data_IF_906420334515
#
_entry.id   IF_906420334515
#
_cell.length_a   1.000
_cell.length_b   1.000
_cell.length_c   1.000
_cell.angle_alpha   90.00
_cell.angle_beta   90.00
_cell.angle_gamma   90.00
#
_symmetry.space_group_name_H-M   'P 1'
#
loop_
_entity.id
_entity.type
_entity.pdbx_description
1 polymer ?
#
# COMPACT_ATOMS: atom_id res chain seq x y z
N UNK A 1 13.01 -7.90 3.09
CA UNK A 1 11.91 -8.04 4.08
C UNK A 1 10.42 -7.96 3.08
N UNK A 2 8.98 -8.70 2.88
CA UNK A 2 9.63 -10.59 2.90
C UNK A 2 8.48 -10.74 2.25
N UNK A 3 8.42 -12.06 0.96
CA UNK A 3 7.58 -12.23 0.48
C UNK A 3 6.15 -12.53 0.83
N UNK A 4 5.31 -12.41 2.57
CA UNK A 4 4.58 -12.65 2.74
C UNK A 4 3.72 -11.30 3.57
N UNK A 5 3.94 -10.15 3.26
CA UNK A 5 3.04 -8.95 3.98
C UNK A 5 1.89 -9.04 2.73
N UNK A 6 0.19 -9.03 2.95
CA UNK A 6 -0.78 -8.69 1.98
C UNK A 6 -1.00 -7.25 1.78
N UNK A 7 -0.93 -6.88 0.68
CA UNK A 7 -0.50 -5.38 0.27
C UNK A 7 -2.37 -5.64 0.15
N UNK A 8 -2.23 -4.13 0.62
CA UNK A 8 -3.66 -3.48 0.40
C UNK A 8 -3.21 -2.13 -0.62
N UNK A 9 -3.91 -3.04 -1.89
CA UNK A 9 -3.38 -1.82 -3.13
C UNK A 9 -4.99 -0.89 -3.61
N UNK A 10 -4.48 0.29 -3.93
CA UNK A 10 -5.69 1.28 -4.41
C UNK A 10 -5.86 0.57 -5.57
N UNK A 11 -7.24 0.70 -6.02
CA UNK A 11 -7.89 0.54 -7.86
C UNK A 11 -6.78 0.98 -8.67
N UNK A 12 -6.52 0.93 -9.57
CA UNK A 12 -5.27 1.28 -10.99
C UNK A 12 -6.27 2.70 -11.55
N UNK A 13 -7.60 2.80 -10.89
CA UNK A 13 -8.19 4.11 -11.33
C UNK A 13 -7.94 5.45 -10.31
N UNK A 14 -7.59 5.12 -9.16
CA UNK A 14 -7.04 5.88 -8.23
C UNK A 14 -5.16 6.47 -8.52
N UNK A 15 -4.97 5.11 -8.84
CA UNK A 15 -3.53 5.27 -8.88
C UNK A 15 -2.86 4.41 -9.70
N UNK A 16 -3.39 5.13 -11.23
CA UNK A 16 -2.64 4.49 -12.81
C UNK A 16 -1.21 4.52 -13.16
N UNK A 17 -1.07 5.50 -12.29
CA UNK A 17 0.72 6.16 -12.85
C UNK A 17 1.54 5.23 -11.36
N UNK A 18 1.44 5.32 -10.17
CA UNK A 18 1.93 4.90 -8.74
C UNK A 18 2.09 3.12 -8.89
N UNK A 19 0.22 2.92 -9.66
CA UNK A 19 0.50 1.53 -8.87
C UNK A 19 1.16 0.36 -9.66
N UNK A 20 1.54 0.72 -11.33
CA UNK A 20 1.92 0.33 -11.96
C UNK A 20 3.19 0.31 -11.69
N UNK A 21 4.06 1.44 -11.32
CA UNK A 21 5.43 1.65 -10.92
C UNK A 21 5.59 0.41 -9.79
N UNK A 22 5.17 0.82 -8.41
CA UNK A 22 5.33 -0.07 -7.64
C UNK A 22 5.35 -1.36 -7.97
N UNK A 23 4.19 -2.22 -8.89
CA UNK A 23 4.38 -3.33 -9.04
C UNK A 23 5.47 -3.71 -9.96
N UNK A 24 5.86 -3.14 -10.53
CA UNK A 24 7.17 -2.78 -11.80
C UNK A 24 8.46 -3.20 -10.93
N UNK A 25 8.50 -2.00 -9.56
CA UNK A 25 9.81 -2.41 -9.18
C UNK A 25 9.96 -3.59 -8.13
N UNK A 26 8.74 -4.05 -7.57
CA UNK A 26 8.34 -5.51 -7.00
C UNK A 26 8.75 -6.47 -7.48
N UNK A 27 8.39 -6.50 -8.39
CA UNK A 27 8.04 -7.86 -9.45
C UNK A 27 10.03 -7.24 -10.09
N UNK A 28 10.58 -5.98 -10.38
CA UNK A 28 11.83 -6.62 -10.85
C UNK A 28 12.96 -6.59 -9.72
N UNK A 29 12.48 -6.32 -8.28
CA UNK A 29 12.99 -6.86 -7.30
C UNK A 29 12.72 -8.41 -7.11
N UNK A 30 12.20 -9.22 -7.86
CA UNK A 30 11.70 -10.61 -7.41
C UNK A 30 11.28 -11.30 -6.53
N UNK A 31 10.39 -10.14 -6.49
CA UNK A 31 9.28 -10.35 -5.37
C UNK A 31 7.98 -10.12 -5.88
N UNK A 32 6.85 -11.03 -5.53
CA UNK A 32 5.71 -10.94 -5.75
C UNK A 32 4.89 -10.61 -5.05
N UNK A 33 4.28 -9.34 -5.00
CA UNK A 33 3.04 -8.68 -4.58
C UNK A 33 1.43 -9.13 -4.46
N UNK A 34 1.45 -10.10 -3.37
CA UNK A 34 0.30 -10.28 -2.85
C UNK A 34 -0.43 -9.35 -2.56
N UNK A 35 -2.04 -9.01 -3.40
CA UNK A 35 -2.63 -8.10 -3.73
C UNK A 35 -4.36 -8.59 -2.19
N UNK A 36 -3.70 -8.70 -1.30
CA UNK A 36 -5.31 -8.79 0.12
C UNK A 36 -6.04 -8.17 -0.37
N UNK A 37 -6.34 -7.08 -0.40
CA UNK A 37 -7.38 -6.19 -0.36
C UNK A 37 -7.28 -5.32 -1.72
N UNK A 38 -8.16 -4.60 -2.48
CA UNK A 38 -8.25 -3.47 -3.33
C UNK A 38 -9.30 -2.37 -2.61
N UNK A 39 -8.82 -1.70 -2.37
CA UNK A 39 -9.61 -0.43 -2.39
C UNK A 39 -9.57 1.55 -3.03
N UNK A 40 -10.59 1.57 -2.48
CA UNK A 40 -10.81 2.69 -3.50
C UNK A 40 -10.82 4.16 -3.14
N UNK A 41 -10.39 3.57 -1.71
CA UNK A 41 -10.17 4.95 -0.62
C UNK A 41 -9.05 5.06 0.47
N UNK A 42 -8.30 6.46 0.52
CA UNK A 42 -7.03 6.18 1.42
C UNK A 42 -7.55 5.97 2.81
N UNK A 43 -8.86 6.25 3.45
CA UNK A 43 -9.54 6.26 4.80
C UNK A 43 -9.54 4.67 5.09
N UNK A 44 -10.28 4.00 3.71
CA UNK A 44 -10.97 2.66 4.02
C UNK A 44 -9.15 1.47 4.08
N UNK A 45 -8.22 2.24 2.96
CA UNK A 45 -6.83 1.80 2.91
C UNK A 45 -6.00 2.12 4.68
N UNK A 46 -6.41 3.05 5.53
CA UNK A 46 -5.82 3.20 6.24
C UNK A 46 -6.56 2.54 7.63
N UNK A 47 -7.68 2.44 7.58
CA UNK A 47 -8.86 1.48 8.54
C UNK A 47 -8.28 0.15 8.31
N UNK A 48 -7.81 -0.82 7.05
CA UNK A 48 -7.28 -2.17 7.41
C UNK A 48 -5.78 -2.29 7.88
N UNK A 49 -4.85 -1.54 7.42
CA UNK A 49 -3.63 -1.19 8.23
C UNK A 49 -3.58 -0.96 9.61
N UNK A 50 -4.40 -0.20 9.77
CA UNK A 50 -4.66 0.28 11.54
C UNK A 50 -5.15 -1.08 12.16
N UNK A 51 -6.12 -2.01 11.32
CA UNK A 51 -6.22 -3.25 11.92
C UNK A 51 -5.58 -4.35 11.87
N UNK A 52 -4.52 -4.23 11.17
CA UNK A 52 -3.11 -5.00 11.16
C UNK A 52 -3.58 -6.07 10.09
N UNK A 53 -4.16 -5.86 9.22
CA UNK A 53 -4.47 -6.68 8.02
C UNK A 53 -3.51 -6.70 6.56
N UNK A 54 -3.12 -5.65 6.71
CA UNK A 54 -1.60 -5.53 5.69
C UNK A 54 -0.52 -4.20 5.89
N UNK A 55 -0.30 -3.80 4.57
CA UNK A 55 0.97 -2.97 4.67
C UNK A 55 0.03 -1.92 3.44
N UNK A 56 -0.11 -0.90 3.36
CA UNK A 56 -0.68 -0.15 2.22
C UNK A 56 1.00 0.73 1.65
N UNK A 57 0.79 0.99 0.39
CA UNK A 57 1.65 2.09 -0.36
C UNK A 57 0.96 3.01 -0.63
N UNK A 58 0.99 4.40 0.33
CA UNK A 58 0.04 5.83 0.36
C UNK A 58 1.05 7.23 -0.55
N UNK A 59 0.82 7.78 -1.37
CA UNK A 59 1.50 8.70 -0.98
C UNK A 59 2.08 9.63 0.06
N UNK A 60 3.53 11.06 -0.05
CA UNK A 60 3.49 11.41 1.02
C UNK A 60 2.78 12.07 1.95
N UNK A 61 2.10 12.72 1.19
CA UNK A 61 0.70 13.58 1.24
C UNK A 61 -0.25 13.18 2.11
N UNK A 62 -0.46 11.69 2.85
CA UNK A 62 -0.80 11.03 3.72
C UNK A 62 -0.30 11.08 5.02
N UNK A 63 1.03 11.87 5.08
CA UNK A 63 1.51 12.02 6.23
C UNK A 63 0.97 13.02 7.23
N UNK A 64 0.53 13.78 6.92
CA UNK A 64 0.07 14.94 7.25
C UNK A 64 -1.29 14.30 7.99
N UNK A 65 -2.33 13.33 7.58
CA UNK A 65 -3.68 12.55 7.72
C UNK A 65 -3.33 10.99 8.43
N UNK A 66 -2.05 10.82 8.64
CA UNK A 66 -1.65 9.65 9.48
C UNK A 66 -1.78 9.64 11.12
N UNK A 67 -3.05 8.71 11.13
CA UNK A 67 -2.94 8.20 12.53
C UNK A 67 -1.69 7.67 13.14
N UNK A 68 -1.73 7.61 15.05
CA UNK A 68 -0.57 7.30 15.57
C UNK A 68 -0.03 5.76 15.93
N UNK A 69 -1.37 5.20 15.03
CA UNK A 69 -1.06 3.45 15.21
C UNK A 69 -0.77 3.45 13.68
N UNK A 70 -0.20 4.11 12.53
CA UNK A 70 0.61 3.58 11.42
C UNK A 70 1.74 4.00 11.11
N UNK A 71 2.83 3.04 10.71
CA UNK A 71 4.55 3.40 10.71
C UNK A 71 4.61 3.78 9.33
N UNK A 72 4.79 5.10 9.12
CA UNK A 72 5.09 5.75 7.34
C UNK A 72 6.87 4.95 7.29
N UNK A 73 7.01 4.30 6.36
CA UNK A 73 8.35 3.84 5.76
C UNK A 73 8.33 4.80 4.73
N UNK A 74 9.62 5.27 3.81
CA UNK A 74 9.86 5.47 2.65
C UNK A 74 10.80 4.66 2.00
N UNK A 75 10.16 4.00 0.66
CA UNK A 75 10.76 3.20 0.19
C UNK A 75 11.24 3.28 -1.14
#
# INVERSE_FOLDING_TARGET
MAAKERFILFTRELCSGSHDQIIRTYVNAGFSIHIGHEVTNIVTALALVEAGLGVSLLPASIRDFSSKNVVLREV
#
